data_IF_037112035948
#
_entry.id   IF_037112035948
#
_cell.length_a   1.000
_cell.length_b   1.000
_cell.length_c   1.000
_cell.angle_alpha   90.00
_cell.angle_beta   90.00
_cell.angle_gamma   90.00
#
_symmetry.space_group_name_H-M   'P 1'
#
loop_
_entity.id
_entity.type
_entity.pdbx_description
1 polymer ?
#
# COMPACT_ATOMS: atom_id res chain seq x y z
N UNK A 1 -14.61 43.71 -66.19
CA UNK A 1 -15.19 44.76 -64.82
C UNK A 1 -15.12 43.61 -63.96
N UNK A 2 -14.09 43.37 -62.76
CA UNK A 2 -14.43 42.46 -62.06
C UNK A 2 -14.99 43.43 -61.18
N UNK A 3 -15.11 42.29 -59.30
CA UNK A 3 -15.34 42.98 -58.40
C UNK A 3 -17.00 42.52 -58.03
N UNK A 4 -17.57 41.67 -56.74
CA UNK A 4 -16.87 41.04 -55.83
C UNK A 4 -17.45 41.70 -54.51
N UNK A 5 -18.15 40.35 -53.62
CA UNK A 5 -18.32 40.24 -52.65
C UNK A 5 -19.46 41.58 -51.75
N UNK A 6 -20.25 40.50 -51.18
CA UNK A 6 -20.78 40.52 -49.70
C UNK A 6 -20.98 39.65 -49.08
N UNK A 7 -20.27 38.62 -47.96
CA UNK A 7 -20.49 37.68 -46.93
C UNK A 7 -19.29 38.03 -45.94
N UNK A 8 -20.46 38.40 -45.13
CA UNK A 8 -20.00 38.22 -43.51
C UNK A 8 -19.62 37.38 -42.54
N UNK A 9 -18.56 37.05 -42.42
CA UNK A 9 -18.00 35.87 -41.88
C UNK A 9 -17.90 36.76 -40.20
N UNK A 10 -18.68 36.40 -39.19
CA UNK A 10 -17.99 36.94 -37.97
C UNK A 10 -17.20 35.95 -37.28
N UNK A 11 -15.89 36.30 -37.32
CA UNK A 11 -14.73 36.08 -36.42
C UNK A 11 -14.72 35.71 -34.94
N UNK A 12 -15.49 34.59 -34.07
CA UNK A 12 -15.08 34.48 -33.48
C UNK A 12 -13.46 34.63 -32.95
N UNK A 13 -12.67 34.94 -32.12
CA UNK A 13 -11.40 34.80 -31.63
C UNK A 13 -11.04 34.18 -30.56
N UNK A 14 -10.40 32.86 -31.21
CA UNK A 14 -9.53 31.76 -29.79
C UNK A 14 -8.65 32.33 -28.98
N UNK A 15 -9.08 32.71 -27.54
CA UNK A 15 -8.08 33.28 -26.67
C UNK A 15 -7.51 31.66 -26.60
N UNK A 16 -5.72 32.22 -26.87
CA UNK A 16 -4.97 31.30 -26.77
C UNK A 16 -4.61 30.92 -25.15
N UNK A 17 -4.75 29.91 -24.55
CA UNK A 17 -4.63 29.60 -23.35
C UNK A 17 -3.14 29.93 -23.10
N UNK A 18 -2.66 30.34 -21.72
CA UNK A 18 -1.45 30.93 -21.56
C UNK A 18 -0.57 29.71 -21.64
N UNK A 19 0.69 29.55 -22.05
CA UNK A 19 1.84 28.66 -22.32
C UNK A 19 2.06 28.07 -20.86
N UNK A 20 2.41 27.11 -20.61
CA UNK A 20 2.33 26.45 -19.22
C UNK A 20 4.08 26.90 -19.20
N UNK A 21 4.27 27.49 -18.24
CA UNK A 21 5.37 28.03 -17.68
C UNK A 21 5.87 26.43 -16.86
N UNK A 22 7.16 25.96 -17.28
CA UNK A 22 8.03 25.00 -16.94
C UNK A 22 8.63 25.51 -15.54
N UNK A 23 8.95 25.26 -14.55
CA UNK A 23 9.80 25.69 -13.81
C UNK A 23 11.25 24.46 -13.83
N UNK A 24 12.29 25.79 -14.13
CA UNK A 24 13.31 24.76 -14.83
C UNK A 24 14.46 25.06 -13.35
N UNK A 25 14.17 24.89 -12.40
CA UNK A 25 14.94 24.51 -11.09
C UNK A 25 15.37 23.11 -10.89
N UNK A 26 16.49 23.10 -10.99
CA UNK A 26 17.20 21.89 -10.68
C UNK A 26 16.29 21.25 -9.19
N UNK A 27 15.82 19.61 -9.63
CA UNK A 27 15.72 18.97 -8.35
C UNK A 27 16.14 19.44 -7.03
N UNK A 28 15.51 19.76 -5.82
CA UNK A 28 16.47 19.86 -4.83
C UNK A 28 16.85 18.50 -4.34
N UNK A 29 17.82 18.15 -3.58
CA UNK A 29 18.37 16.85 -3.39
C UNK A 29 17.74 16.77 -1.83
N UNK A 30 16.40 16.22 -2.59
CA UNK A 30 15.81 15.54 -0.73
C UNK A 30 16.36 14.12 -0.26
N UNK A 31 16.66 14.57 1.32
CA UNK A 31 17.13 13.83 2.53
C UNK A 31 15.46 12.61 2.36
N UNK A 32 15.84 11.52 2.46
CA UNK A 32 14.35 11.16 2.10
C UNK A 32 13.87 10.91 3.84
N UNK A 33 12.46 11.41 4.11
CA UNK A 33 11.85 11.43 5.09
C UNK A 33 12.53 10.60 5.83
N UNK A 34 12.53 10.89 7.33
CA UNK A 34 12.73 9.85 8.27
C UNK A 34 11.60 9.11 8.45
N UNK A 35 11.62 8.11 8.25
CA UNK A 35 9.84 6.83 8.40
C UNK A 35 10.44 6.68 9.82
N UNK A 36 9.19 6.64 10.37
CA UNK A 36 8.98 5.94 11.90
C UNK A 36 9.65 5.11 11.96
N UNK A 37 10.57 4.82 13.26
CA UNK A 37 11.18 3.95 13.37
C UNK A 37 10.09 2.62 13.48
N UNK A 38 10.31 1.49 13.31
CA UNK A 38 8.91 0.87 13.69
C UNK A 38 9.31 0.04 14.77
N UNK A 39 8.32 0.40 15.68
CA UNK A 39 8.33 0.15 16.96
C UNK A 39 9.44 -1.25 17.25
N UNK A 40 10.07 -1.16 18.70
CA UNK A 40 11.35 -1.81 18.42
C UNK A 40 11.14 -3.40 18.83
N UNK A 41 11.64 -4.22 17.70
CA UNK A 41 10.42 -5.19 17.64
C UNK A 41 11.06 -6.13 19.33
N UNK A 42 9.89 -6.54 19.57
CA UNK A 42 9.67 -7.27 20.95
C UNK A 42 10.66 -8.50 20.29
N UNK A 43 11.94 -8.63 20.82
CA UNK A 43 12.26 -10.34 20.27
C UNK A 43 11.19 -10.64 20.36
N UNK A 44 11.08 -11.70 19.51
CA UNK A 44 10.18 -13.00 19.49
C UNK A 44 10.69 -13.66 20.40
N UNK A 45 9.48 -13.68 21.76
CA UNK A 45 9.99 -14.29 22.68
C UNK A 45 9.55 -15.78 22.48
N UNK A 46 10.48 -16.21 22.29
CA UNK A 46 10.96 -17.77 22.31
C UNK A 46 9.81 -18.68 22.93
N UNK A 47 8.87 -19.54 22.96
CA UNK A 47 8.25 -20.43 23.52
C UNK A 47 8.92 -20.83 24.66
N UNK A 48 9.02 -21.50 26.08
CA UNK A 48 9.47 -21.85 27.23
C UNK A 48 9.47 -23.21 26.24
N UNK A 49 10.76 -23.91 26.67
CA UNK A 49 10.81 -24.98 26.10
C UNK A 49 10.88 -25.46 24.41
N UNK A 50 11.29 -24.30 24.04
CA UNK A 50 11.04 -24.56 22.10
C UNK A 50 12.25 -25.43 21.70
N UNK A 51 11.72 -26.50 20.44
CA UNK A 51 12.79 -27.44 19.94
C UNK A 51 13.49 -26.69 18.68
N UNK A 52 14.99 -26.66 18.74
CA UNK A 52 16.03 -26.03 17.58
C UNK A 52 15.90 -26.49 16.91
N UNK A 53 15.79 -26.64 15.96
CA UNK A 53 15.91 -27.65 14.43
C UNK A 53 17.33 -26.86 13.41
N UNK A 54 18.45 -27.27 13.55
CA UNK A 54 19.44 -26.50 12.55
C UNK A 54 19.46 -27.00 11.08
N UNK A 55 19.31 -26.27 10.08
CA UNK A 55 18.88 -27.14 8.88
C UNK A 55 19.85 -26.46 8.19
N UNK A 56 20.15 -27.46 6.64
CA UNK A 56 20.94 -26.75 5.24
C UNK A 56 22.54 -26.61 5.74
N UNK A 57 23.43 -26.28 4.93
CA UNK A 57 24.80 -26.76 4.66
C UNK A 57 25.14 -25.41 4.24
N UNK A 58 24.07 -24.47 3.85
CA UNK A 58 24.78 -23.31 3.17
C UNK A 58 24.85 -23.24 1.63
N UNK A 59 24.55 -23.94 1.03
CA UNK A 59 24.75 -24.29 -0.65
C UNK A 59 23.39 -24.94 -0.48
N UNK A 60 23.48 -25.04 -2.07
CA UNK A 60 22.57 -26.04 -2.99
C UNK A 60 20.70 -26.67 -2.62
N UNK A 61 20.30 -27.12 -2.48
CA UNK A 61 18.67 -26.89 -2.51
C UNK A 61 18.65 -27.73 -0.62
N UNK A 62 17.71 -26.84 0.07
CA UNK A 62 16.94 -27.21 1.03
C UNK A 62 15.29 -27.58 1.60
N UNK A 63 15.18 -28.32 1.65
CA UNK A 63 13.43 -28.81 1.65
C UNK A 63 13.62 -29.43 2.72
N UNK A 64 12.26 -28.35 3.45
CA UNK A 64 12.32 -28.38 5.31
C UNK A 64 10.69 -29.26 4.73
N UNK A 65 10.42 -30.34 4.97
CA UNK A 65 8.72 -30.89 5.28
C UNK A 65 8.56 -31.44 6.65
N UNK A 66 7.69 -30.25 7.27
CA UNK A 66 7.39 -30.57 8.73
C UNK A 66 6.83 -31.97 8.93
N UNK A 67 6.26 -32.77 8.06
CA UNK A 67 5.64 -34.13 8.43
C UNK A 67 6.65 -34.85 7.97
N UNK A 68 7.75 -34.65 7.08
CA UNK A 68 8.65 -35.94 7.29
C UNK A 68 9.31 -35.46 8.35
N UNK A 69 9.63 -34.51 9.05
CA UNK A 69 10.84 -34.34 10.10
C UNK A 69 9.51 -34.27 11.32
N UNK A 70 8.59 -34.27 11.64
CA UNK A 70 7.79 -34.63 12.91
C UNK A 70 7.80 -33.29 13.16
N UNK A 71 7.90 -32.41 12.89
CA UNK A 71 7.84 -30.94 13.18
C UNK A 71 6.76 -30.32 13.98
N UNK A 72 6.57 -30.12 15.34
CA UNK A 72 5.29 -30.08 16.12
C UNK A 72 5.54 -28.43 16.30
N UNK A 73 4.12 -27.76 16.56
CA UNK A 73 4.41 -26.28 16.76
C UNK A 73 5.06 -26.66 18.17
N UNK A 74 5.52 -24.79 18.24
CA UNK A 74 6.83 -24.47 19.01
C UNK A 74 7.68 -25.13 18.66
N UNK A 75 8.31 -24.71 17.19
CA UNK A 75 9.87 -25.06 16.68
C UNK A 75 10.47 -24.28 16.59
N UNK A 76 12.17 -23.58 16.74
CA UNK A 76 12.88 -22.44 16.13
C UNK A 76 13.39 -23.57 14.66
N UNK A 77 13.28 -22.88 13.50
CA UNK A 77 14.09 -23.41 12.78
C UNK A 77 15.19 -22.32 12.45
N UNK A 78 16.67 -22.78 12.53
CA UNK A 78 17.78 -22.02 11.76
C UNK A 78 18.04 -22.78 10.44
N UNK A 79 17.90 -21.86 9.35
CA UNK A 79 18.21 -22.40 8.15
C UNK A 79 19.81 -21.61 8.29
N UNK A 80 20.92 -22.52 8.25
CA UNK A 80 22.18 -22.07 7.76
C UNK A 80 22.66 -21.08 7.35
N UNK A 81 23.52 -19.76 7.49
CA UNK A 81 23.80 -19.10 5.93
C UNK A 81 24.72 -20.09 4.84
N UNK A 82 24.92 -19.04 4.13
CA UNK A 82 24.97 -19.06 2.68
C UNK A 82 24.62 -18.77 1.40
N UNK A 83 24.86 -19.52 0.01
CA UNK A 83 23.47 -19.03 -1.04
C UNK A 83 22.95 -20.64 -1.67
N UNK A 84 22.02 -20.27 -1.83
CA UNK A 84 20.62 -21.45 -1.92
C UNK A 84 20.55 -21.24 -3.48
N UNK A 85 20.22 -22.37 -3.70
CA UNK A 85 19.46 -22.31 -5.20
C UNK A 85 18.46 -22.46 -4.99
N UNK A 86 17.73 -23.38 -4.25
CA UNK A 86 16.48 -23.60 -3.40
C UNK A 86 16.00 -23.56 -2.38
N UNK A 87 15.17 -22.74 -1.71
CA UNK A 87 14.55 -23.28 -0.55
C UNK A 87 12.96 -23.60 -0.66
N UNK A 88 12.90 -24.62 -0.20
CA UNK A 88 11.12 -25.08 -0.23
C UNK A 88 10.64 -25.62 1.23
N UNK A 89 9.77 -25.23 1.87
CA UNK A 89 8.81 -25.19 3.33
C UNK A 89 7.49 -25.41 3.31
N UNK A 90 7.09 -26.62 3.67
CA UNK A 90 6.26 -27.18 3.17
C UNK A 90 5.11 -28.04 4.13
N UNK A 91 4.37 -27.73 4.42
CA UNK A 91 3.28 -29.21 4.98
C UNK A 91 3.64 -29.02 6.61
N UNK A 92 4.18 -27.46 6.78
CA UNK A 92 3.26 -27.11 8.39
C UNK A 92 1.99 -26.52 8.90
N UNK A 93 1.02 -27.68 9.17
CA UNK A 93 -0.16 -27.96 9.80
C UNK A 93 -0.39 -27.89 11.02
N UNK A 94 0.36 -26.57 11.64
CA UNK A 94 0.13 -26.93 13.07
C UNK A 94 -0.94 -26.40 13.63
N UNK A 95 -1.42 -27.21 14.85
CA UNK A 95 -3.03 -26.79 15.09
C UNK A 95 -2.47 -25.40 15.87
N UNK A 96 -3.98 -25.05 16.04
CA UNK A 96 -4.36 -23.46 16.43
C UNK A 96 -3.09 -23.10 17.91
N UNK A 97 -2.20 -23.64 18.48
CA UNK A 97 -1.75 -23.60 19.80
C UNK A 97 -0.36 -23.36 19.42
N UNK A 98 0.25 -23.50 18.44
CA UNK A 98 1.95 -23.78 18.14
C UNK A 98 2.46 -22.86 17.10
N UNK A 99 2.86 -22.05 17.19
CA UNK A 99 3.73 -20.88 16.23
C UNK A 99 5.10 -21.66 16.10
N UNK A 100 5.77 -21.59 14.79
CA UNK A 100 6.95 -22.27 13.98
C UNK A 100 7.65 -20.81 13.46
N UNK A 101 8.91 -20.84 14.38
CA UNK A 101 9.37 -19.64 14.04
C UNK A 101 10.88 -20.44 13.27
N UNK A 102 10.93 -19.40 11.92
CA UNK A 102 12.19 -20.19 10.91
C UNK A 102 12.94 -18.77 10.68
N UNK A 103 14.49 -19.03 10.95
CA UNK A 103 15.15 -17.40 11.34
C UNK A 103 16.22 -18.39 10.41
N UNK A 104 17.29 -17.19 10.37
CA UNK A 104 18.43 -17.22 10.00
C UNK A 104 19.68 -17.23 10.94
N UNK A 105 20.40 -17.96 10.36
CA UNK A 105 21.91 -18.71 11.34
C UNK A 105 23.08 -17.99 10.04
N UNK A 106 23.39 -16.64 10.05
CA UNK A 106 24.59 -16.15 9.76
C UNK A 106 23.31 -15.70 7.94
N UNK A 107 24.36 -15.00 7.27
CA UNK A 107 23.55 -14.20 6.07
C UNK A 107 23.04 -15.73 4.91
N UNK A 108 21.77 -15.40 4.48
CA UNK A 108 21.19 -16.53 3.84
C UNK A 108 20.85 -15.71 2.15
N UNK A 109 21.54 -16.41 1.06
CA UNK A 109 21.75 -15.37 -0.71
C UNK A 109 20.88 -16.28 -0.89
N UNK A 110 19.89 -15.57 -1.84
CA UNK A 110 19.30 -16.36 -2.92
C UNK A 110 19.33 -15.60 -4.44
N UNK A 111 20.89 -15.93 -5.09
CA UNK A 111 21.27 -14.80 -5.93
C UNK A 111 21.04 -15.60 -7.30
N UNK A 112 20.40 -14.60 -8.42
CA UNK A 112 19.49 -14.45 -9.51
C UNK A 112 18.35 -15.51 -9.81
N UNK A 113 18.24 -16.62 -10.65
CA UNK A 113 16.99 -17.01 -10.45
C UNK A 113 16.38 -18.75 -9.25
N UNK A 114 17.01 -18.21 -8.52
CA UNK A 114 16.48 -18.90 -7.19
C UNK A 114 14.99 -18.33 -6.47
N UNK A 115 14.43 -19.46 -5.96
CA UNK A 115 13.19 -19.52 -5.55
C UNK A 115 13.25 -19.58 -3.72
N UNK A 116 12.21 -19.24 -2.91
CA UNK A 116 12.02 -19.60 -1.67
C UNK A 116 10.05 -20.04 -2.13
N UNK A 117 10.18 -21.08 -1.59
CA UNK A 117 8.70 -21.64 -1.85
C UNK A 117 8.09 -22.02 -0.57
N UNK A 118 7.06 -21.59 -0.49
CA UNK A 118 6.32 -21.97 1.09
C UNK A 118 4.78 -22.57 0.57
N UNK A 119 4.55 -23.91 0.66
CA UNK A 119 3.33 -24.95 0.43
C UNK A 119 2.37 -25.59 1.57
N UNK A 120 1.33 -25.02 1.86
CA UNK A 120 0.51 -25.53 2.94
C UNK A 120 1.45 -25.82 4.19
N UNK A 121 1.72 -24.25 4.24
CA UNK A 121 1.56 -23.75 5.59
C UNK A 121 0.82 -22.60 6.88
N UNK A 122 0.57 -23.07 8.01
CA UNK A 122 -0.27 -22.62 9.00
C UNK A 122 0.68 -22.16 10.22
N UNK A 123 0.33 -20.91 10.98
CA UNK A 123 1.07 -20.41 12.06
C UNK A 123 2.60 -20.53 11.92
N UNK A 124 3.00 -20.05 10.84
CA UNK A 124 4.57 -19.59 10.81
C UNK A 124 5.24 -18.26 10.56
N UNK A 125 6.37 -18.11 11.30
CA UNK A 125 7.12 -16.64 11.23
C UNK A 125 8.45 -17.25 10.52
N UNK A 126 8.38 -16.27 9.49
CA UNK A 126 9.79 -16.49 8.75
C UNK A 126 10.33 -15.10 8.64
N UNK A 127 11.55 -15.10 9.58
CA UNK A 127 12.23 -13.96 9.63
C UNK A 127 13.64 -13.96 9.49
N UNK A 128 14.34 -13.05 9.07
CA UNK A 128 15.59 -12.77 8.52
C UNK A 128 16.62 -12.19 9.99
N UNK A 129 15.83 -11.94 11.30
CA UNK A 129 16.65 -11.73 12.17
C UNK A 129 17.06 -12.66 13.51
N UNK A 130 16.94 -13.67 12.73
CA UNK A 130 17.89 -15.00 13.86
C UNK A 130 19.54 -14.74 14.09
N UNK A 131 20.39 -13.66 13.40
CA UNK A 131 21.20 -13.80 14.06
C UNK A 131 21.60 -12.20 14.61
N UNK A 132 22.31 -12.13 15.74
CA UNK A 132 22.86 -11.22 16.34
C UNK A 132 23.86 -10.43 15.08
N UNK A 133 23.22 -9.21 15.17
CA UNK A 133 24.08 -8.41 14.29
C UNK A 133 23.27 -8.14 12.24
N UNK A 134 22.51 -9.22 12.16
CA UNK A 134 22.63 -9.01 11.21
C UNK A 134 20.84 -8.88 11.25
N UNK A 135 20.37 -7.28 10.70
CA UNK A 135 18.74 -6.86 10.48
C UNK A 135 17.89 -8.22 9.60
N UNK A 136 18.62 -8.13 8.33
CA UNK A 136 17.94 -9.13 7.27
C UNK A 136 18.63 -10.01 6.58
N UNK A 137 17.92 -10.81 7.27
CA UNK A 137 19.38 -12.35 6.78
C UNK A 137 19.06 -13.20 5.44
N UNK A 138 17.61 -12.74 5.10
CA UNK A 138 17.25 -12.82 3.85
C UNK A 138 17.24 -12.25 2.91
N UNK A 139 18.11 -12.29 1.76
CA UNK A 139 18.52 -11.79 0.96
C UNK A 139 18.03 -11.98 -0.41
N UNK A 140 17.42 -11.89 -1.48
CA UNK A 140 16.95 -11.78 -2.90
C UNK A 140 17.59 -10.68 -3.61
N UNK A 141 18.55 -11.10 -4.68
CA UNK A 141 18.89 -9.86 -5.36
C UNK A 141 19.44 -10.60 -6.65
N UNK A 142 19.38 -9.86 -7.29
CA UNK A 142 20.10 -10.32 -9.20
C UNK A 142 19.31 -10.73 -10.00
N UNK A 143 18.04 -10.97 -10.02
CA UNK A 143 17.09 -11.71 -11.06
C UNK A 143 16.90 -11.25 -11.84
N UNK A 144 16.69 -12.30 -13.11
CA UNK A 144 16.55 -11.48 -14.34
C UNK A 144 15.85 -12.11 -15.47
N UNK A 145 15.37 -13.28 -14.17
CA UNK A 145 13.66 -14.07 -15.27
C UNK A 145 12.54 -13.53 -14.41
N UNK A 146 11.41 -13.53 -15.29
CA UNK A 146 10.30 -13.37 -14.55
C UNK A 146 9.46 -14.07 -13.78
N UNK A 147 9.67 -14.32 -12.66
CA UNK A 147 9.56 -15.47 -11.99
C UNK A 147 9.45 -15.07 -10.20
N UNK A 148 8.42 -16.06 -9.52
CA UNK A 148 8.86 -15.17 -8.16
C UNK A 148 10.29 -15.40 -7.12
N UNK A 149 10.40 -14.22 -6.98
CA UNK A 149 11.60 -14.87 -5.63
C UNK A 149 10.82 -15.36 -4.38
N UNK A 150 9.93 -15.15 -3.98
CA UNK A 150 8.89 -15.93 -2.72
C UNK A 150 7.62 -16.66 -3.56
N UNK A 151 7.39 -17.84 -3.60
CA UNK A 151 5.87 -18.22 -4.08
C UNK A 151 5.22 -18.76 -2.98
N UNK A 152 4.07 -18.35 -2.39
CA UNK A 152 3.12 -19.02 -1.89
C UNK A 152 2.23 -19.76 -2.41
N UNK A 153 1.85 -20.98 -2.47
CA UNK A 153 1.10 -22.20 -3.03
C UNK A 153 0.11 -23.06 -1.62
N UNK A 154 -0.69 -23.16 -2.28
CA UNK A 154 -2.17 -23.95 -1.82
C UNK A 154 -2.57 -23.38 -0.25
N UNK A 155 -2.58 -24.36 1.20
CA UNK A 155 -3.09 -23.25 1.79
C UNK A 155 -2.21 -22.43 2.81
N UNK A 156 -2.19 -21.14 2.76
CA UNK A 156 -1.75 -20.22 3.64
C UNK A 156 -2.29 -19.46 4.76
N UNK A 157 -1.98 -19.84 5.30
CA UNK A 157 -3.08 -19.05 6.72
C UNK A 157 -1.85 -19.01 7.76
N UNK A 158 -2.01 -17.14 8.96
CA UNK A 158 -1.36 -17.48 9.76
C UNK A 158 0.36 -17.17 9.10
N UNK A 159 0.25 -16.59 8.25
CA UNK A 159 1.85 -16.39 7.81
C UNK A 159 2.98 -14.98 8.14
N UNK A 160 3.78 -15.13 8.73
CA UNK A 160 4.89 -13.67 8.32
C UNK A 160 5.89 -13.87 7.88
N UNK A 161 5.71 -13.00 6.94
CA UNK A 161 7.41 -12.64 6.16
C UNK A 161 7.80 -11.41 6.48
N UNK A 162 9.46 -11.29 7.47
CA UNK A 162 9.67 -10.44 8.18
C UNK A 162 10.77 -10.27 7.72
N UNK A 163 11.89 -8.98 8.01
CA UNK A 163 13.30 -8.66 7.57
C UNK A 163 14.05 -9.56 6.77
N UNK A 164 13.16 -8.94 5.68
CA UNK A 164 13.75 -9.42 4.19
C UNK A 164 14.03 -8.51 3.43
N UNK A 165 15.63 -8.53 2.54
CA UNK A 165 15.89 -7.59 1.43
C UNK A 165 15.16 -8.35 -0.23
N UNK A 166 15.26 -7.59 -0.90
CA UNK A 166 14.63 -7.75 -2.52
C UNK A 166 15.59 -7.01 -2.97
N UNK A 167 16.71 -6.93 -4.00
CA UNK A 167 17.29 -6.28 -5.12
C UNK A 167 17.23 -6.07 -6.23
N UNK A 168 17.41 -5.95 -7.21
CA UNK A 168 17.75 -5.75 -8.42
C UNK A 168 17.16 -6.92 -8.88
N UNK A 169 15.49 -6.76 -8.86
CA UNK A 169 14.98 -7.93 -9.24
C UNK A 169 13.76 -7.77 -10.57
N UNK A 170 14.00 -8.04 -11.54
CA UNK A 170 13.06 -7.99 -13.26
C UNK A 170 12.07 -9.12 -12.99
N UNK A 171 11.19 -8.60 -12.01
CA UNK A 171 10.09 -9.51 -12.12
C UNK A 171 8.40 -8.81 -11.86
N UNK A 172 7.44 -9.10 -12.30
CA UNK A 172 5.74 -8.98 -12.14
C UNK A 172 5.51 -9.39 -11.15
N UNK A 173 6.25 -10.32 -10.02
CA UNK A 173 5.86 -10.86 -8.74
C UNK A 173 6.99 -11.65 -7.65
N UNK A 174 7.56 -10.32 -7.18
CA UNK A 174 8.62 -10.90 -6.61
C UNK A 174 8.32 -11.72 -5.07
N UNK A 175 7.18 -11.22 -4.54
CA UNK A 175 6.61 -12.46 -3.52
C UNK A 175 4.85 -12.98 -4.59
N UNK A 176 5.02 -13.90 -4.53
CA UNK A 176 3.43 -14.45 -5.95
C UNK A 176 2.56 -15.45 -4.41
N UNK A 177 1.04 -14.84 -4.83
CA UNK A 177 0.36 -15.85 -4.22
C UNK A 177 -1.09 -16.07 -5.40
N UNK A 178 -0.76 -17.36 -5.51
CA UNK A 178 -2.15 -18.12 -6.28
C UNK A 178 -3.02 -18.70 -5.94
N UNK A 179 -4.12 -18.33 -4.82
CA UNK A 179 -4.29 -18.92 -4.04
C UNK A 179 -5.68 -19.93 -4.94
N UNK A 180 -6.45 -19.37 -5.77
CA UNK A 180 -7.44 -19.72 -6.62
C UNK A 180 -8.86 -20.61 -5.93
N UNK A 181 -8.69 -20.47 -4.76
CA UNK A 181 -9.74 -21.44 -3.34
C UNK A 181 -11.32 -20.51 -3.98
N UNK A 182 -12.05 -20.60 -4.47
CA UNK A 182 -13.40 -20.27 -4.45
C UNK A 182 -13.93 -20.22 -2.99
N UNK A 183 -14.40 -18.61 -2.56
CA UNK A 183 -15.12 -18.52 -1.15
C UNK A 183 -16.40 -19.15 -1.87
N UNK A 184 -16.84 -19.98 -0.48
CA UNK A 184 -18.28 -20.53 -0.23
C UNK A 184 -19.08 -20.25 0.80
N UNK A 185 -18.51 -19.01 1.37
CA UNK A 185 -18.90 -18.49 2.67
C UNK A 185 -18.45 -18.77 4.44
N UNK A 186 -17.38 -19.53 4.01
CA UNK A 186 -16.57 -20.21 4.92
C UNK A 186 -15.20 -19.62 5.31
N UNK A 187 -14.92 -19.80 6.55
CA UNK A 187 -13.43 -19.21 6.65
C UNK A 187 -12.35 -20.45 5.96
N UNK A 188 -12.80 -21.51 6.09
CA UNK A 188 -11.48 -22.23 5.04
C UNK A 188 -11.14 -21.92 3.57
N UNK A 189 -12.16 -21.47 2.83
CA UNK A 189 -11.99 -21.11 1.27
C UNK A 189 -11.65 -19.67 1.13
N UNK A 190 -10.79 -19.02 2.23
CA UNK A 190 -9.93 -17.93 2.32
C UNK A 190 -8.75 -18.41 2.63
N UNK A 191 -8.03 -17.28 2.67
CA UNK A 191 -6.56 -17.36 2.98
C UNK A 191 -6.55 -16.49 4.08
N UNK A 192 -6.32 -16.21 5.29
CA UNK A 192 -5.86 -15.28 6.49
C UNK A 192 -4.62 -14.87 7.45
N UNK A 193 -5.06 -13.83 7.19
CA UNK A 193 -3.93 -13.56 8.56
C UNK A 193 -1.93 -13.38 7.95
N UNK A 194 -2.41 -12.76 6.62
CA UNK A 194 -1.04 -12.55 6.08
C UNK A 194 0.02 -11.41 6.11
N UNK A 195 0.86 -11.28 6.45
CA UNK A 195 2.24 -10.24 7.30
C UNK A 195 3.05 -10.40 6.92
N UNK A 196 3.57 -9.05 6.10
CA UNK A 196 4.75 -8.49 4.67
C UNK A 196 5.11 -7.42 5.92
N UNK A 197 6.58 -7.55 6.92
CA UNK A 197 6.72 -6.63 7.92
C UNK A 197 8.39 -6.22 7.72
N UNK A 198 8.29 -4.81 7.55
CA UNK A 198 10.32 -5.17 7.97
C UNK A 198 11.05 -5.19 6.78
N UNK A 199 10.42 -5.14 5.29
CA UNK A 199 11.27 -5.22 3.83
C UNK A 199 11.82 -4.51 3.27
N UNK A 200 12.85 -4.33 2.72
CA UNK A 200 13.88 -3.06 1.49
C UNK A 200 13.08 -4.12 0.69
N UNK A 201 13.27 -3.08 -0.38
CA UNK A 201 12.56 -3.48 -2.00
C UNK A 201 13.72 -1.98 -2.77
N UNK A 202 14.49 -2.44 -3.27
CA UNK A 202 15.53 -1.38 -4.32
C UNK A 202 15.84 -2.37 -5.82
N UNK A 203 15.17 -1.19 -6.38
CA UNK A 203 15.34 -1.56 -7.96
C UNK A 203 14.64 -3.19 -8.46
N UNK A 204 13.10 -3.14 -7.96
CA UNK A 204 12.67 -4.31 -8.04
C UNK A 204 11.62 -4.62 -9.11
N UNK A 205 11.10 -5.26 -9.75
CA UNK A 205 9.24 -5.30 -10.07
C UNK A 205 8.25 -4.93 -8.83
N UNK A 206 7.25 -5.60 -9.56
CA UNK A 206 5.95 -5.57 -8.49
C UNK A 206 6.70 -6.16 -7.45
N UNK A 207 6.71 -6.15 -5.76
CA UNK A 207 6.79 -6.59 -4.30
C UNK A 207 5.69 -7.98 -4.40
N UNK A 208 4.41 -7.09 -4.19
CA UNK A 208 3.60 -8.67 -4.12
C UNK A 208 2.75 -8.15 -5.05
N UNK A 209 2.38 -9.63 -5.54
CA UNK A 209 0.84 -9.81 -6.57
C UNK A 209 0.66 -11.29 -6.51
N UNK A 210 -0.92 -11.03 -5.43
CA UNK A 210 -1.75 -11.88 -5.31
C UNK A 210 -3.43 -11.58 -6.22
N UNK A 211 -3.19 -12.76 -6.52
CA UNK A 211 -4.14 -12.88 -7.64
C UNK A 211 -5.66 -13.50 -6.80
N UNK A 212 -6.66 -12.79 -7.45
CA UNK A 212 -8.02 -13.08 -6.91
C UNK A 212 -9.42 -12.20 -7.50
N UNK A 213 -9.97 -12.71 -7.70
CA UNK A 213 -11.48 -11.47 -8.13
C UNK A 213 -12.60 -12.18 -7.25
N UNK A 214 -13.81 -10.91 -7.59
CA UNK A 214 -14.96 -11.00 -6.83
C UNK A 214 -16.18 -10.89 -8.24
N UNK A 215 -16.38 -11.60 -8.65
CA UNK A 215 -17.18 -10.96 -10.35
C UNK A 215 -17.98 -12.01 -10.80
N UNK A 216 -19.06 -11.83 -11.63
CA UNK A 216 -19.90 -13.49 -12.43
C UNK A 216 -20.74 -14.07 -11.09
N UNK A 217 -20.76 -14.01 -10.17
CA UNK A 217 -21.36 -14.83 -9.28
C UNK A 217 -19.88 -15.51 -8.71
N UNK A 218 -19.00 -15.06 -8.64
CA UNK A 218 -17.63 -15.98 -8.15
C UNK A 218 -17.01 -15.15 -7.07
N UNK A 219 -16.45 -15.78 -6.44
CA UNK A 219 -15.07 -15.02 -5.41
C UNK A 219 -13.82 -16.13 -5.29
N UNK A 220 -13.23 -15.41 -5.66
CA UNK A 220 -12.14 -16.47 -5.80
C UNK A 220 -10.76 -16.35 -5.18
N UNK A 221 -9.46 -16.49 -4.56
CA UNK A 221 -8.54 -16.11 -4.23
C UNK A 221 -8.99 -15.01 -2.86
N UNK A 222 -9.64 -15.26 -2.00
CA UNK A 222 -9.92 -13.92 -1.28
C UNK A 222 -8.89 -14.26 -0.41
N UNK A 223 -8.54 -12.99 0.06
CA UNK A 223 -7.39 -13.01 1.11
C UNK A 223 -8.19 -12.07 2.59
N UNK A 224 -8.60 -12.42 3.97
CA UNK A 224 -8.60 -11.64 4.66
C UNK A 224 -7.37 -11.50 5.88
N UNK A 225 -7.77 -10.07 6.21
CA UNK A 225 -6.49 -9.38 7.42
C UNK A 225 -4.95 -9.48 6.58
N UNK A 226 -5.05 -9.14 5.46
CA UNK A 226 -3.26 -9.35 5.41
C UNK A 226 -2.81 -7.71 5.62
N UNK A 227 -1.56 -7.86 6.13
CA UNK A 227 -0.84 -6.75 6.92
C UNK A 227 0.43 -6.42 6.41
N UNK A 228 0.48 -5.03 5.74
CA UNK A 228 2.05 -4.84 4.76
C UNK A 228 2.25 -3.31 5.55
N UNK A 229 3.46 -3.65 6.58
CA UNK A 229 4.00 -2.56 7.00
C UNK A 229 5.35 -2.35 7.04
N UNK A 230 6.21 -0.81 7.68
CA UNK A 230 7.83 -1.18 7.44
C UNK A 230 8.66 -1.52 5.99
N UNK A 231 7.70 -1.37 4.99
CA UNK A 231 7.81 -1.45 3.63
C UNK A 231 9.19 -0.31 3.17
N UNK A 232 10.46 -0.53 2.84
CA UNK A 232 10.94 0.10 1.68
C UNK A 232 11.05 0.07 0.32
N UNK A 233 9.90 0.94 -0.20
CA UNK A 233 10.15 0.18 -1.57
C UNK A 233 10.73 1.64 -2.45
N UNK A 234 11.70 1.18 -3.27
CA UNK A 234 12.69 2.49 -3.97
C UNK A 234 12.98 2.21 -5.04
N UNK A 235 13.64 3.09 -6.11
CA UNK A 235 14.34 3.11 -6.97
C UNK A 235 13.97 2.06 -8.53
N UNK A 236 12.34 2.00 -8.36
CA UNK A 236 11.92 1.09 -9.20
C UNK A 236 11.08 1.78 -10.37
N UNK A 237 11.78 2.41 -11.28
CA UNK A 237 11.21 3.15 -12.64
C UNK A 237 10.40 2.90 -13.29
N UNK A 238 9.71 1.87 -13.73
CA UNK A 238 8.79 1.06 -14.42
C UNK A 238 8.32 0.07 -13.75
N UNK A 239 7.75 0.06 -12.88
CA UNK A 239 7.11 -0.96 -11.89
C UNK A 239 5.60 -1.13 -11.87
N UNK A 240 5.03 -0.09 -12.44
CA UNK A 240 3.42 0.15 -12.96
C UNK A 240 3.28 0.22 -11.34
N UNK A 241 2.39 -1.26 -10.70
CA UNK A 241 2.22 -1.45 -9.20
C UNK A 241 3.04 -2.17 -8.25
N UNK A 242 3.41 -1.10 -7.80
CA UNK A 242 4.30 -2.36 -6.93
C UNK A 242 3.20 -3.26 -5.61
N UNK A 243 2.00 -2.88 -5.58
CA UNK A 243 1.72 -4.06 -4.69
C UNK A 243 0.11 -4.38 -5.55
N UNK A 244 0.09 -5.36 -5.89
CA UNK A 244 -1.35 -5.51 -6.60
C UNK A 244 -2.31 -7.09 -5.37
N UNK A 245 -3.31 -6.48 -5.10
CA UNK A 245 -3.98 -7.70 -4.27
C UNK A 245 -5.53 -7.34 -4.99
N UNK A 246 -5.83 -8.52 -5.71
CA UNK A 246 -6.97 -8.58 -6.58
C UNK A 246 -8.37 -8.88 -5.63
N UNK A 247 -8.34 -9.75 -4.26
CA UNK A 247 -9.42 -9.65 -3.87
C UNK A 247 -8.80 -9.89 -2.21
N UNK A 248 -9.37 -8.58 -1.51
CA UNK A 248 -8.90 -8.78 -0.33
C UNK A 248 -9.65 -7.90 0.53
N UNK A 249 -9.99 -8.64 1.98
CA UNK A 249 -10.93 -7.79 2.90
C UNK A 249 -9.92 -7.81 4.13
N UNK A 250 -10.51 -6.87 4.58
CA UNK A 250 -9.80 -5.59 5.90
C UNK A 250 -8.19 -5.93 5.87
N UNK A 251 -7.95 -5.20 4.55
CA UNK A 251 -6.15 -4.96 4.64
C UNK A 251 -6.04 -3.80 5.39
N UNK A 252 -4.52 -4.23 5.89
CA UNK A 252 -3.97 -3.24 7.06
C UNK A 252 -2.65 -3.02 6.59
N UNK A 253 -2.50 -1.28 5.98
CA UNK A 253 -1.43 -1.25 4.65
C UNK A 253 -0.75 0.17 5.67
N UNK A 254 0.00 -0.51 6.35
CA UNK A 254 0.75 0.85 7.18
C UNK A 254 2.26 1.19 7.28
N UNK A 255 2.86 2.75 7.64
CA UNK A 255 3.99 2.67 8.52
C UNK A 255 5.44 2.53 6.45
N UNK A 256 4.62 2.10 5.40
CA UNK A 256 5.72 2.00 4.33
C UNK A 256 5.91 3.04 4.01
N UNK A 257 7.37 3.09 3.31
CA UNK A 257 8.19 4.32 2.51
C UNK A 257 8.04 3.81 0.94
N UNK A 258 7.83 4.65 0.08
CA UNK A 258 7.48 4.27 -1.10
C UNK A 258 8.63 5.78 -2.02
N UNK A 259 9.40 5.44 -2.72
CA UNK A 259 10.19 7.11 -3.41
C UNK A 259 10.72 5.94 -4.62
N UNK A 260 10.62 7.32 -5.52
CA UNK A 260 11.65 6.92 -7.07
C UNK A 260 11.06 5.79 -7.38
N UNK A 261 9.58 5.85 -7.86
CA UNK A 261 8.87 4.59 -8.50
C UNK A 261 8.12 5.36 -9.81
N UNK A 262 8.32 4.92 -10.40
CA UNK A 262 7.15 4.87 -11.99
C UNK A 262 8.04 5.74 -12.57
N UNK A 263 9.04 6.06 -12.78
CA UNK A 263 9.80 7.84 -13.44
C UNK A 263 10.01 7.43 -14.93
N UNK A 264 9.77 6.42 -15.47
CA UNK A 264 9.62 5.95 -16.97
C UNK A 264 8.50 5.46 -17.45
N UNK A 265 7.05 5.35 -16.43
CA UNK A 265 6.06 4.73 -16.85
C UNK A 265 4.92 6.56 -17.00
N UNK A 266 4.17 6.22 -17.30
CA UNK A 266 3.21 7.02 -17.89
C UNK A 266 1.72 6.03 -17.94
N UNK A 267 1.95 4.96 -17.59
CA UNK A 267 0.47 4.50 -17.76
C UNK A 267 -0.55 4.68 -16.49
N UNK A 268 -1.73 4.41 -16.83
CA UNK A 268 -3.04 4.26 -15.49
C UNK A 268 -2.60 3.45 -14.15
N UNK A 269 -2.02 4.10 -13.48
CA UNK A 269 -1.55 2.45 -12.41
C UNK A 269 -1.92 3.26 -10.98
N UNK A 270 -2.17 2.25 -9.99
CA UNK A 270 -1.91 2.76 -8.73
C UNK A 270 -0.64 2.29 -7.93
N UNK A 271 0.00 2.92 -7.32
CA UNK A 271 1.63 2.53 -6.72
C UNK A 271 1.07 0.72 -6.09
N UNK A 272 0.20 1.65 -4.70
CA UNK A 272 -1.18 0.28 -4.39
C UNK A 272 -2.48 0.16 -5.21
N UNK A 273 -2.65 -0.92 -5.73
CA UNK A 273 -4.08 -1.39 -6.72
C UNK A 273 -4.41 -2.69 -5.73
N UNK A 274 -5.72 -2.07 -5.05
CA UNK A 274 -6.23 -3.04 -4.54
C UNK A 274 -7.82 -3.10 -4.58
N UNK A 275 -8.29 -4.53 -4.70
CA UNK A 275 -9.76 -4.43 -4.89
C UNK A 275 -10.58 -5.32 -2.91
N UNK A 276 -11.35 -4.50 -3.00
CA UNK A 276 -11.89 -4.72 -1.35
C UNK A 276 -11.73 -3.62 -0.60
N UNK A 277 -11.71 -3.98 0.60
CA UNK A 277 -11.66 -2.97 2.21
C UNK A 277 -10.76 -3.32 2.82
N UNK A 278 -10.21 -2.21 3.88
CA UNK A 278 -9.42 -2.10 4.67
C UNK A 278 -9.15 -0.82 5.30
N UNK A 279 -7.75 -0.75 5.51
CA UNK A 279 -7.19 0.48 6.01
C UNK A 279 -5.64 1.26 5.42
N UNK A 280 -5.41 2.18 5.03
CA UNK A 280 -4.55 2.94 4.07
C UNK A 280 -3.60 4.02 5.20
N UNK A 281 -2.92 3.85 5.67
CA UNK A 281 -2.55 5.22 6.65
C UNK A 281 -1.00 5.18 6.88
N UNK A 282 -0.53 6.34 7.67
CA UNK A 282 0.80 6.81 7.93
C UNK A 282 1.78 6.03 6.75
N UNK A 283 1.81 6.22 5.76
CA UNK A 283 2.39 5.88 4.45
C UNK A 283 2.93 7.47 4.26
N UNK A 284 4.32 7.14 3.49
CA UNK A 284 5.11 8.19 3.30
C UNK A 284 5.58 7.95 1.35
N UNK A 285 4.10 8.15 0.44
CA UNK A 285 4.83 8.23 -0.75
C UNK A 285 5.15 9.54 -1.37
N UNK A 286 6.47 9.29 -2.35
CA UNK A 286 6.65 10.51 -2.88
C UNK A 286 7.40 9.80 -4.19
N UNK A 287 7.73 11.20 -4.82
CA UNK A 287 8.96 11.61 -6.31
C UNK A 287 8.44 9.61 -7.34
N UNK A 288 6.99 9.77 -7.82
CA UNK A 288 6.48 8.95 -7.47
C UNK A 288 5.60 9.14 -9.39
N UNK A 289 4.85 8.29 -9.88
CA UNK A 289 3.79 8.27 -11.12
C UNK A 289 2.85 6.80 -10.71
N UNK A 290 1.62 7.49 -11.43
CA UNK A 290 0.26 7.14 -10.46
C UNK A 290 -0.52 7.46 -9.18
N UNK A 291 -1.89 7.25 -9.19
CA UNK A 291 -2.23 7.11 -7.55
C UNK A 291 -1.27 6.02 -6.87
N UNK A 292 -1.05 7.10 -5.55
CA UNK A 292 -0.19 6.55 -4.31
C UNK A 292 -1.48 5.13 -3.93
N UNK A 293 -2.63 5.24 -3.54
CA UNK A 293 -3.67 4.06 -3.94
C UNK A 293 -4.44 4.49 -4.91
N UNK A 294 -4.60 3.12 -5.47
CA UNK A 294 -5.83 3.04 -6.29
C UNK A 294 -6.93 1.35 -5.77
N UNK A 295 -8.08 2.19 -5.17
CA UNK A 295 -8.77 1.33 -4.29
C UNK A 295 -10.27 0.90 -5.11
N UNK A 296 -10.26 0.11 -5.88
CA UNK A 296 -11.41 -0.79 -5.69
C UNK A 296 -12.73 -1.49 -4.92
N UNK A 297 -13.14 -1.04 -4.05
CA UNK A 297 -13.95 -0.90 -3.28
C UNK A 297 -15.05 -1.85 -3.17
N UNK A 298 -15.30 -2.97 -2.42
CA UNK A 298 -16.71 -3.34 -2.66
C UNK A 298 -16.38 -4.11 -0.89
N UNK A 299 -17.26 -4.59 -0.12
CA UNK A 299 -17.49 -5.54 1.00
C UNK A 299 -17.23 -7.32 0.23
N UNK A 300 -17.09 -7.42 1.12
CA UNK A 300 -17.43 -9.23 0.88
C UNK A 300 -18.96 -9.26 2.28
N UNK A 301 -19.94 -10.25 1.70
CA UNK A 301 -21.29 -10.22 2.58
C UNK A 301 -22.36 -9.28 2.09
N UNK A 302 -23.29 -9.04 2.75
CA UNK A 302 -24.03 -8.07 2.90
C UNK A 302 -24.46 -6.89 3.23
N UNK A 303 -23.04 -7.00 4.46
CA UNK A 303 -22.96 -5.43 5.08
C UNK A 303 -21.98 -4.69 5.06
N UNK A 304 -22.21 -3.33 4.54
CA UNK A 304 -21.49 -2.55 4.12
C UNK A 304 -20.01 -2.49 5.43
N UNK A 305 -18.72 -2.89 4.71
CA UNK A 305 -18.11 -2.21 5.27
C UNK A 305 -17.03 -0.97 5.06
N UNK A 306 -16.28 -0.45 6.03
CA UNK A 306 -15.09 0.88 5.55
C UNK A 306 -14.02 0.60 4.63
N UNK A 307 -13.73 1.25 4.10
CA UNK A 307 -12.25 1.90 4.00
C UNK A 307 -11.81 3.46 4.28
N UNK A 308 -10.63 2.93 4.79
CA UNK A 308 -10.05 3.80 5.64
C UNK A 308 -8.46 4.57 4.97
N UNK A 309 -8.48 6.03 4.73
CA UNK A 309 -7.28 6.14 4.18
C UNK A 309 -6.80 7.30 4.97
N UNK A 310 -5.91 7.33 5.62
CA UNK A 310 -5.44 8.66 6.40
C UNK A 310 -4.25 8.77 6.99
N UNK A 311 -3.49 9.67 7.86
CA UNK A 311 -2.27 10.00 8.03
C UNK A 311 -1.23 9.95 6.87
N UNK A 312 -1.92 9.98 5.73
CA UNK A 312 -0.70 9.64 4.71
C UNK A 312 -0.04 10.67 4.15
N UNK A 313 1.20 10.87 3.90
CA UNK A 313 1.78 11.89 3.28
C UNK A 313 2.30 11.52 1.99
N UNK A 314 1.75 12.42 0.73
CA UNK A 314 1.90 11.99 -0.75
C UNK A 314 2.16 13.36 -1.27
N UNK A 315 3.85 13.04 -2.09
CA UNK A 315 4.10 14.33 -2.83
C UNK A 315 4.88 14.14 -3.70
N UNK A 316 4.54 14.63 -5.08
CA UNK A 316 5.65 14.92 -5.71
C UNK A 316 5.23 13.92 -7.26
N UNK A 317 3.75 13.56 -7.41
CA UNK A 317 3.82 12.71 -8.38
C UNK A 317 3.73 13.59 -9.86
N UNK A 318 3.84 12.55 -10.38
CA UNK A 318 4.41 13.27 -12.32
C UNK A 318 3.33 13.43 -12.91
N UNK A 319 2.12 12.65 -12.56
CA UNK A 319 0.88 12.34 -12.76
C UNK A 319 -0.30 11.72 -11.94
N UNK A 320 -1.64 12.01 -11.73
CA UNK A 320 -3.17 11.69 -11.34
C UNK A 320 -2.80 12.30 -9.40
N UNK A 321 -4.11 12.38 -9.10
CA UNK A 321 -4.51 12.47 -7.88
C UNK A 321 -3.56 11.60 -6.96
N UNK A 322 -3.86 11.50 -6.10
CA UNK A 322 -2.89 10.91 -4.58
C UNK A 322 -3.61 9.34 -4.35
N UNK A 323 -5.12 9.56 -4.19
CA UNK A 323 -5.71 8.53 -4.03
C UNK A 323 -6.76 8.20 -5.34
N UNK A 324 -7.43 7.14 -5.63
CA UNK A 324 -8.38 6.62 -6.78
C UNK A 324 -9.18 6.12 -5.55
N UNK A 325 -10.61 6.10 -5.87
CA UNK A 325 -11.97 4.62 -4.95
C UNK A 325 -12.83 5.13 -5.92
N UNK A 326 -13.09 3.72 -6.24
CA UNK A 326 -14.15 3.28 -7.42
C UNK A 326 -14.71 1.98 -6.93
N UNK A 327 -16.17 1.83 -7.35
CA UNK A 327 -16.68 0.64 -7.22
C UNK A 327 -17.53 0.09 -8.83
N UNK A 328 -17.13 -0.70 -9.15
CA UNK A 328 -18.11 -1.46 -10.35
C UNK A 328 -19.22 -2.89 -9.67
N UNK A 329 -20.42 -2.54 -10.65
CA UNK A 329 -20.97 -3.67 -10.81
C UNK A 329 -20.94 -4.80 -10.98
N UNK A 330 -19.99 -5.05 -11.68
CA UNK A 330 -19.71 -6.49 -11.82
C UNK A 330 -19.05 -7.09 -10.19
N UNK A 331 -19.04 -5.98 -9.32
CA UNK A 331 -18.08 -6.85 -8.09
C UNK A 331 -19.56 -6.94 -7.01
N UNK A 332 -20.73 -6.23 -7.61
CA UNK A 332 -21.59 -6.21 -6.53
C UNK A 332 -22.65 -7.33 -7.05
N UNK A 333 -22.48 -8.25 -6.19
CA UNK A 333 -23.45 -9.29 -6.33
C UNK A 333 -24.10 -9.98 -5.56
N UNK A 334 -25.48 -9.88 -5.40
CA UNK A 334 -26.38 -10.26 -4.53
C UNK A 334 -26.72 -11.15 -3.07
N UNK A 335 -26.11 -10.84 -2.37
CA UNK A 335 -26.08 -11.87 -1.40
C UNK A 335 -24.45 -12.47 -1.04
N UNK A 336 -23.39 -11.75 -1.51
CA UNK A 336 -22.20 -12.47 -1.34
C UNK A 336 -21.19 -11.26 -1.65
N UNK A 337 -21.65 -10.58 -2.08
CA UNK A 337 -20.69 -8.69 -1.46
C UNK A 337 -21.58 -7.45 -1.99
N UNK A 338 -21.26 -6.32 -1.08
CA UNK A 338 -21.61 -5.16 -1.46
C UNK A 338 -21.19 -3.92 -1.57
N UNK A 339 -21.50 -2.78 -1.39
CA UNK A 339 -21.12 -1.84 -1.60
C UNK A 339 -20.08 -1.07 -0.61
N UNK A 340 -19.10 -0.62 -0.55
CA UNK A 340 -18.68 -0.14 0.59
C UNK A 340 -18.67 1.60 0.62
N UNK A 341 -18.57 1.61 2.47
CA UNK A 341 -18.28 2.99 2.71
C UNK A 341 -16.84 3.88 2.92
N UNK A 342 -16.42 4.53 2.65
CA UNK A 342 -15.29 5.46 2.60
C UNK A 342 -14.77 6.73 3.26
N UNK A 343 -13.99 7.14 3.76
CA UNK A 343 -13.55 8.04 4.90
C UNK A 343 -12.17 8.23 4.23
N UNK A 344 -11.99 9.12 3.89
CA UNK A 344 -10.35 9.52 3.82
C UNK A 344 -10.20 11.04 4.46
N UNK A 345 -9.56 10.73 5.26
CA UNK A 345 -8.76 11.93 6.59
C UNK A 345 -7.19 12.25 6.95
N UNK A 346 -7.00 13.34 7.46
CA UNK A 346 -5.94 13.51 8.12
C UNK A 346 -4.52 13.20 6.96
N UNK A 347 -4.84 13.19 5.72
CA UNK A 347 -4.02 13.31 4.74
C UNK A 347 -3.35 14.65 4.44
N UNK A 348 -1.95 14.41 3.99
CA UNK A 348 -1.21 15.54 3.64
C UNK A 348 -0.60 15.25 2.06
N UNK A 349 -1.47 16.01 1.18
CA UNK A 349 -1.80 15.70 -0.42
C UNK A 349 -0.15 16.95 -1.27
N UNK A 350 0.67 17.14 -1.89
CA UNK A 350 1.54 18.20 -2.17
C UNK A 350 2.63 17.89 -3.61
N UNK A 351 1.95 18.84 -4.32
CA UNK A 351 2.93 19.19 -5.38
C UNK A 351 2.37 17.94 -6.79
N UNK A 352 0.94 17.63 -6.64
CA UNK A 352 0.69 16.73 -7.78
C UNK A 352 0.27 17.14 -8.90
N UNK A 353 0.89 16.70 -9.67
CA UNK A 353 0.56 16.79 -11.15
C UNK A 353 -0.45 16.10 -12.28
N UNK A 354 -1.23 17.07 -13.27
CA UNK A 354 -2.44 16.18 -13.98
C UNK A 354 -1.32 15.34 -14.84
N UNK A 355 -2.66 14.46 -15.33
CA UNK A 355 -2.82 14.18 -17.33
C UNK A 355 -3.35 14.49 -17.68
N UNK A 356 -3.27 14.76 -18.30
CA UNK A 356 -3.62 15.63 -19.85
C UNK A 356 -5.09 16.43 -19.23
N UNK A 357 -6.89 15.83 -19.03
CA UNK A 357 -8.00 16.28 -18.82
C UNK A 357 -7.81 16.10 -17.05
N UNK A 358 -7.36 14.98 -16.69
CA UNK A 358 -7.32 14.35 -15.68
C UNK A 358 -6.61 15.40 -14.38
N UNK A 359 -7.34 16.03 -13.48
CA UNK A 359 -7.05 16.92 -12.88
C UNK A 359 -5.93 15.87 -11.90
N UNK A 360 -4.91 16.52 -10.88
CA UNK A 360 -4.97 16.15 -9.89
C UNK A 360 -5.22 16.62 -8.60
N UNK A 361 -5.34 15.70 -7.14
CA UNK A 361 -6.13 16.44 -6.38
C UNK A 361 -6.02 15.20 -5.05
N UNK A 362 -6.33 15.72 -4.21
CA UNK A 362 -6.42 14.58 -2.97
C UNK A 362 -7.03 13.25 -3.27
N UNK A 363 -8.36 12.96 -3.74
CA UNK A 363 -9.04 12.04 -4.57
C UNK A 363 -10.07 12.08 -5.53
N UNK A 364 -9.74 10.73 -6.59
CA UNK A 364 -10.40 10.49 -7.95
C UNK A 364 -11.47 9.96 -6.96
N UNK A 365 -12.75 10.73 -6.68
CA UNK A 365 -14.03 9.68 -6.61
C UNK A 365 -14.78 9.43 -7.54
N UNK A 366 -14.79 8.08 -8.30
CA UNK A 366 -15.48 7.84 -8.84
C UNK A 366 -16.80 6.93 -8.17
N UNK A 367 -17.40 6.61 -8.64
CA UNK A 367 -19.02 5.82 -7.93
C UNK A 367 -18.66 4.63 -7.32
N UNK A 368 -19.51 4.73 -5.90
CA UNK A 368 -19.16 3.91 -5.38
C UNK A 368 -20.51 2.72 -4.88
N UNK A 369 -21.60 2.94 -6.01
CA UNK A 369 -22.66 2.22 -5.95
C UNK A 369 -23.72 2.06 -4.76
N UNK A 370 -23.91 3.05 -4.25
CA UNK A 370 -24.81 3.23 -3.19
C UNK A 370 -23.55 3.41 -1.70
N UNK A 371 -22.55 3.36 -1.34
CA UNK A 371 -21.78 3.51 -0.80
C UNK A 371 -21.59 5.42 -0.85
N UNK A 372 -21.03 5.41 0.52
CA UNK A 372 -20.87 7.30 1.12
C UNK A 372 -19.06 7.27 0.55
N UNK A 373 -18.69 8.25 0.97
CA UNK A 373 -17.22 9.24 1.23
C UNK A 373 -17.72 10.40 1.91
N UNK A 374 -16.88 10.35 3.27
CA UNK A 374 -16.80 11.08 3.90
C UNK A 374 -15.19 11.69 3.53
N UNK A 375 -14.64 13.21 3.71
CA UNK A 375 -13.29 13.49 3.12
C UNK A 375 -13.06 15.00 3.90
N UNK A 376 -12.17 15.12 4.65
CA UNK A 376 -12.02 15.67 6.02
C UNK A 376 -10.62 15.65 6.23
N UNK A 377 -10.09 16.91 7.01
CA UNK A 377 -9.03 17.59 8.03
C UNK A 377 -7.66 16.72 6.43
N UNK A 378 -7.83 17.02 5.47
CA UNK A 378 -7.03 16.73 4.52
C UNK A 378 -6.32 18.17 4.37
N UNK A 379 -5.15 18.10 3.94
CA UNK A 379 -4.30 19.18 3.43
C UNK A 379 -3.97 19.14 1.68
N UNK A 380 -4.02 19.47 0.59
CA UNK A 380 -4.02 19.96 -0.52
C UNK A 380 -2.84 20.88 -0.79
N UNK A 381 -1.70 20.77 -1.74
CA UNK A 381 -0.78 22.02 -1.48
C UNK A 381 -0.53 22.11 -3.30
N UNK A 382 -0.05 23.21 -3.95
CA UNK A 382 0.35 23.30 -5.04
C UNK A 382 -0.06 22.01 -6.00
N UNK A 383 -1.51 22.03 -6.55
CA UNK A 383 -1.93 21.29 -7.56
C UNK A 383 -2.58 22.00 -8.02
N UNK A 384 -2.34 21.22 -9.15
CA UNK A 384 -2.71 22.27 -10.92
C UNK A 384 -3.86 21.71 -11.20
N UNK A 385 -5.25 22.43 -11.19
CA UNK A 385 -6.69 21.70 -11.68
C UNK A 385 -6.69 22.40 -13.05
N UNK A 386 -7.18 20.90 -13.64
CA UNK A 386 -7.45 20.94 -15.23
C UNK A 386 -8.45 20.23 -15.20
N UNK A 387 -9.43 20.65 -16.63
CA UNK A 387 -10.70 20.53 -17.18
C UNK A 387 -11.77 21.01 -16.76
N UNK A 388 -13.25 20.85 -17.06
CA UNK A 388 -14.48 21.71 -16.98
C UNK A 388 -14.93 20.61 -15.27
N UNK A 389 -14.36 19.73 -15.22
CA UNK A 389 -15.13 19.22 -14.04
C UNK A 389 -14.50 18.91 -12.73
N UNK A 390 -13.78 19.80 -12.88
CA UNK A 390 -13.09 19.90 -11.43
C UNK A 390 -13.21 21.50 -10.64
N UNK A 391 -14.07 21.13 -9.87
CA UNK A 391 -14.36 22.39 -8.87
C UNK A 391 -14.02 22.45 -7.54
N UNK A 392 -12.92 21.92 -6.75
CA UNK A 392 -12.12 22.08 -5.96
C UNK A 392 -11.02 21.20 -5.69
N UNK A 393 -9.74 21.23 -5.04
CA UNK A 393 -8.56 21.38 -4.65
C UNK A 393 -8.64 19.80 -3.92
N UNK A 394 -9.80 19.09 -3.84
CA UNK A 394 -9.59 17.97 -2.69
C UNK A 394 -10.44 16.66 -3.06
N UNK A 395 -11.34 16.92 -4.04
CA UNK A 395 -12.06 15.80 -4.80
C UNK A 395 -12.40 15.82 -5.88
N UNK A 396 -12.78 15.12 -7.44
CA UNK A 396 -13.50 15.39 -8.61
C UNK A 396 -14.86 14.81 -8.24
N UNK A 397 -15.34 15.98 -8.87
CA UNK A 397 -17.10 15.31 -9.44
C UNK A 397 -17.43 14.76 -10.99
N UNK A 398 -16.26 13.58 -11.00
CA UNK A 398 -17.06 12.51 -12.20
C UNK A 398 -17.83 11.76 -11.84
N UNK A 399 -18.50 11.58 -10.66
CA UNK A 399 -19.62 10.73 -10.70
C UNK A 399 -20.85 10.82 -9.95
N UNK A 400 -21.66 9.84 -9.55
CA UNK A 400 -22.92 9.69 -9.37
C UNK A 400 -22.89 10.15 -7.45
N UNK A 401 -21.46 9.12 -7.00
CA UNK A 401 -21.55 9.48 -5.29
C UNK A 401 -20.95 10.65 -5.31
N UNK A 402 -21.48 11.76 -4.56
CA UNK A 402 -21.33 12.74 -4.08
C UNK A 402 -20.25 12.87 -2.53
N UNK A 403 -19.02 12.87 -2.39
CA UNK A 403 -18.20 13.57 -1.04
C UNK A 403 -18.92 14.45 -0.40
N UNK A 404 -18.72 14.09 0.76
CA UNK A 404 -19.04 14.57 2.02
C UNK A 404 -17.60 15.52 2.65
N UNK A 405 -17.28 16.96 2.17
CA UNK A 405 -15.96 17.09 2.28
C UNK A 405 -16.34 18.43 3.24
N UNK A 406 -15.52 18.69 4.38
CA UNK A 406 -15.43 19.86 5.39
C UNK A 406 -14.02 19.66 6.19
N UNK A 407 -13.91 20.65 6.72
CA UNK A 407 -12.25 20.63 7.05
C UNK A 407 -10.80 20.50 6.55
N UNK A 408 -11.22 20.60 4.93
CA UNK A 408 -10.08 20.14 4.00
C UNK A 408 -9.09 21.69 4.11
N UNK A 409 -8.39 21.85 3.83
CA UNK A 409 -7.53 22.99 3.19
C UNK A 409 -6.71 23.18 2.34
N UNK A 410 -6.76 23.70 1.09
CA UNK A 410 -5.85 24.30 0.01
C UNK A 410 -4.78 25.11 0.30
N UNK A 411 -3.43 25.61 -0.09
CA UNK A 411 -2.74 26.08 0.06
C UNK A 411 -1.55 25.83 -1.58
N UNK A 412 -1.20 27.07 -1.93
CA UNK A 412 -0.02 27.52 -2.62
C UNK A 412 1.21 26.25 -2.91
N UNK A 413 1.66 26.44 -1.27
CA UNK A 413 2.88 26.16 -1.04
C UNK A 413 2.64 25.08 0.17
N UNK A 414 3.91 24.33 0.45
CA UNK A 414 3.83 23.72 1.78
C UNK A 414 4.36 25.11 3.01
N UNK A 415 4.66 25.98 2.77
CA UNK A 415 5.49 26.85 3.61
C UNK A 415 3.85 27.63 3.46
N UNK A 416 3.39 27.90 3.18
CA UNK A 416 1.53 28.95 3.58
C UNK A 416 0.58 27.72 3.68
N UNK A 417 0.71 26.27 4.04
CA UNK A 417 0.28 25.46 5.03
C UNK A 417 0.88 25.38 6.11
N UNK A 418 2.35 26.59 6.37
CA UNK A 418 3.02 26.28 7.88
C UNK A 418 3.97 24.72 8.15
N UNK A 419 4.05 24.54 7.08
CA UNK A 419 5.10 23.19 6.98
C UNK A 419 6.13 23.51 6.90
N UNK A 420 7.29 22.71 7.71
CA UNK A 420 8.45 23.54 7.80
C UNK A 420 8.89 22.96 6.59
N UNK A 421 9.16 21.54 6.29
CA UNK A 421 9.92 21.33 5.22
C UNK A 421 9.21 19.99 4.26
N UNK A 422 9.57 19.54 3.23
CA UNK A 422 8.63 18.57 2.73
C UNK A 422 9.48 17.24 2.95
N UNK A 423 10.55 17.35 4.11
CA UNK A 423 10.87 16.05 4.50
C UNK A 423 9.89 15.14 5.77
N UNK A 424 10.23 16.11 6.71
CA UNK A 424 9.95 15.92 8.05
C UNK A 424 8.12 16.98 7.90
N UNK A 425 7.59 17.10 7.67
CA UNK A 425 6.44 17.74 7.66
C UNK A 425 5.63 18.43 8.03
N UNK A 426 6.95 18.42 9.54
CA UNK A 426 6.09 19.22 10.94
C UNK A 426 5.76 20.72 10.62
N UNK A 427 4.66 20.83 11.82
CA UNK A 427 4.03 21.98 11.30
C UNK A 427 4.62 23.19 12.56
N UNK A 428 4.62 24.45 11.60
CA UNK A 428 5.25 25.54 12.62
C UNK A 428 3.61 25.74 13.88
N UNK A 429 4.66 26.21 15.13
CA UNK A 429 3.40 26.48 16.10
C UNK A 429 2.49 27.61 15.55
N UNK A 430 2.55 28.40 14.63
CA UNK A 430 1.83 29.34 14.18
C UNK A 430 0.80 29.11 13.45
N UNK A 431 0.91 27.87 12.33
CA UNK A 431 0.17 27.56 11.54
C UNK A 431 -1.38 26.78 12.33
N UNK A 432 -2.55 27.95 11.18
CA UNK A 432 -4.03 27.60 11.80
C UNK A 432 -4.35 26.47 11.44
N UNK A 433 -3.51 25.49 11.26
CA UNK A 433 -4.17 23.68 10.91
C UNK A 433 -3.76 23.50 12.14
N UNK A 434 -3.14 23.45 13.59
CA UNK A 434 -3.27 23.12 14.91
C UNK A 434 -4.75 23.07 15.25
N UNK A 435 -4.94 22.11 16.00
CA UNK A 435 -6.30 22.24 16.71
C UNK A 435 -7.34 23.01 16.20
N UNK A 436 -7.30 22.39 14.79
CA UNK A 436 -8.48 22.99 13.85
C UNK A 436 -9.16 22.23 13.25
N UNK A 437 -8.98 20.86 12.97
CA UNK A 437 -9.97 19.73 12.54
C UNK A 437 -10.78 19.66 13.33
N UNK A 438 -11.94 19.06 12.37
CA UNK A 438 -13.04 18.42 12.72
C UNK A 438 -12.92 17.55 13.99
N UNK A 439 -13.67 17.29 14.83
CA UNK A 439 -13.71 16.17 15.51
C UNK A 439 -13.54 14.25 14.93
N UNK A 440 -12.66 13.72 15.44
CA UNK A 440 -12.64 12.61 15.09
C UNK A 440 -13.68 11.56 15.92
N UNK A 441 -14.08 11.88 17.29
CA UNK A 441 -14.95 11.37 17.93
C UNK A 441 -16.24 11.85 17.42
N UNK A 442 -17.31 10.90 17.43
CA UNK A 442 -18.71 10.71 17.28
C UNK A 442 -18.27 9.99 15.85
N UNK A 443 -17.70 9.46 15.12
CA UNK A 443 -17.53 9.13 13.87
C UNK A 443 -17.72 7.33 13.71
N UNK A 444 -17.65 6.76 14.65
CA UNK A 444 -17.62 5.55 14.79
C UNK A 444 -16.22 4.71 14.08
N UNK A 445 -15.35 6.15 14.74
CA UNK A 445 -13.45 5.94 14.58
C UNK A 445 -13.01 5.53 16.14
N UNK A 446 -13.87 5.53 16.99
CA UNK A 446 -13.60 5.14 18.28
C UNK A 446 -13.66 3.49 18.24
N UNK A 447 -14.33 2.42 17.73
CA UNK A 447 -14.19 1.30 17.40
C UNK A 447 -12.55 1.04 17.39
N UNK A 448 -11.78 2.04 16.31
CA UNK A 448 -10.51 1.47 16.00
C UNK A 448 -10.06 1.81 16.68
N UNK A 449 -10.21 2.13 18.26
CA UNK A 449 -9.16 2.39 19.44
C UNK A 449 -8.09 1.87 19.59
N UNK A 450 -7.75 0.85 18.56
CA UNK A 450 -6.28 0.06 18.26
C UNK A 450 -5.52 1.31 18.08
N UNK A 451 -5.25 2.33 19.08
CA UNK A 451 -4.20 3.44 18.63
C UNK A 451 -3.56 3.96 17.25
N UNK A 452 -4.23 3.61 15.92
CA UNK A 452 -3.37 4.11 14.97
C UNK A 452 -4.35 5.55 14.50
N UNK A 453 -5.69 6.16 15.10
CA UNK A 453 -6.35 6.91 14.58
C UNK A 453 -5.79 7.95 15.82
N UNK A 454 -5.71 7.45 16.53
CA UNK A 454 -5.09 8.57 18.30
C UNK A 454 -3.60 8.83 17.55
N UNK A 455 -2.87 8.53 16.56
CA UNK A 455 -1.84 9.10 16.61
C UNK A 455 -1.42 9.36 15.53
N UNK A 456 -0.66 10.65 15.06
CA UNK A 456 -0.13 11.22 14.02
C UNK A 456 1.17 10.06 12.94
N UNK A 457 1.02 10.27 11.67
CA UNK A 457 2.05 9.62 11.48
C UNK A 457 3.93 9.38 11.85
N UNK A 458 4.08 10.15 12.98
CA UNK A 458 4.93 10.00 13.81
C UNK A 458 5.14 9.39 15.12
N UNK A 459 3.77 9.39 15.43
CA UNK A 459 3.14 8.33 16.59
C UNK A 459 2.90 9.89 18.27
N UNK A 460 2.83 11.22 17.10
CA UNK A 460 2.82 11.63 18.72
C UNK A 460 0.62 12.02 18.55
N UNK A 461 0.49 11.91 19.64
CA UNK A 461 -0.71 11.63 20.24
C UNK A 461 -1.48 13.37 19.62
N UNK A 462 -3.12 12.46 19.01
CA UNK A 462 -4.02 13.14 18.45
C UNK A 462 -5.07 13.69 19.11
N UNK A 463 -5.20 14.85 19.57
CA UNK A 463 -7.01 14.96 20.05
C UNK A 463 -7.90 14.38 18.43
N UNK A 464 -8.62 13.86 20.19
CA UNK A 464 -10.09 13.14 19.51
C UNK A 464 -11.13 14.48 18.90
N UNK A 465 -11.27 15.40 20.10
CA UNK A 465 -12.04 16.42 19.83
C UNK A 465 -11.89 17.66 18.74
N UNK A 466 -10.62 17.69 18.47
CA UNK A 466 -9.92 18.98 18.14
C UNK A 466 -8.29 18.47 17.51
N UNK A 467 -8.52 17.79 16.48
CA UNK A 467 -6.68 17.23 15.87
C UNK A 467 -6.83 18.64 15.07
N UNK A 468 -5.25 18.29 14.42
CA UNK A 468 -4.70 19.44 13.28
C UNK A 468 -5.25 18.46 12.20
N UNK A 469 -5.53 19.57 11.42
CA UNK A 469 -5.61 19.07 10.22
C UNK A 469 -4.52 18.86 9.63
N UNK A 470 -4.75 17.74 8.30
CA UNK A 470 -3.71 16.83 7.85
C UNK A 470 -2.38 15.84 8.91
N UNK A 471 -1.79 15.24 8.23
CA UNK A 471 -1.27 14.02 8.48
C UNK A 471 -0.34 14.24 10.37
N UNK A 472 0.04 15.07 10.67
CA UNK A 472 1.36 15.53 11.20
C UNK A 472 0.54 16.41 12.67
N UNK A 473 0.78 16.60 13.60
CA UNK A 473 0.19 17.47 15.14
C UNK A 473 1.20 18.67 15.39
#
# INVERSE_FOLDING_TARGET
>A
MHLILCALFFVFGCKKSPAILVDTTPPEIHVPPTVPNPPKDTAVVLPPNATILEVGTGSGNLYIDAKRLGILGNTVIKIKGGSYNEIQITNFLSEDNGTVHIENDGLVEMIGDKQLTFSNVKNIIFSGKGTPGIDKGFVFRDKNSDAASVQLKNNIDNFTLTNVVFKNLDTYNVIQYDSRKIYDGSDASCSKNLKFLNIDCDNTGTLIRFKGSAENGIISGLLRNVEIAYVSFKNSPSVGSAFVMENVDAYDIHNNLVQYVNQNNSNHNGVFYLQGNGKFYNNIIRDHQGNSLRAWVYSIGTTPQKTLIYNNIVINSREYSAFELQSFSRNLMAGRTTYTNAEVFNNTCGNLLPKGAFPAQILDLYSLRGGQCNIFNNIGYKFTLVGQNNTNFIWNELSDTKGNGFNNKYFKSYQEAGIVDENQFKLTPATALKNSGAALSGRGLEALTNQTVIYDIYGTSRSMSLPSIGAVE
#
